data_IF_105864315260
#
_entry.id   IF_105864315260
#
_cell.length_a   1.000
_cell.length_b   1.000
_cell.length_c   1.000
_cell.angle_alpha   90.00
_cell.angle_beta   90.00
_cell.angle_gamma   90.00
#
_symmetry.space_group_name_H-M   'P 1'
#
loop_
_entity.id
_entity.type
_entity.pdbx_description
1 polymer ?
#
# COMPACT_ATOMS: atom_id res chain seq x y z
N UNK A 1 45.44 -5.97 -9.00
CA UNK A 1 44.66 -6.72 -9.99
C UNK A 1 43.50 -7.17 -9.05
N UNK A 2 43.44 -7.76 -7.67
CA UNK A 2 42.58 -9.16 -7.07
C UNK A 2 41.80 -7.42 -6.05
N UNK A 3 42.78 -6.38 -5.61
CA UNK A 3 42.68 -5.70 -4.62
C UNK A 3 40.98 -4.64 -5.65
N UNK A 4 41.23 -4.50 -6.36
CA UNK A 4 40.03 -3.99 -7.33
C UNK A 4 38.92 -4.53 -7.55
N UNK A 5 38.70 -5.76 -7.42
CA UNK A 5 37.88 -7.12 -7.52
C UNK A 5 37.27 -7.00 -6.87
N UNK A 6 37.49 -7.22 -5.57
CA UNK A 6 37.32 -7.07 -3.57
C UNK A 6 36.36 -5.70 -3.96
N UNK A 7 37.05 -4.74 -3.82
CA UNK A 7 36.55 -3.30 -3.73
C UNK A 7 35.15 -3.47 -4.66
N UNK A 8 34.96 -3.77 -6.03
CA UNK A 8 33.60 -3.53 -6.86
C UNK A 8 32.59 -5.08 -6.27
N UNK A 9 33.20 -5.66 -5.95
CA UNK A 9 32.41 -7.07 -5.28
C UNK A 9 31.68 -6.42 -4.09
N UNK A 10 32.12 -5.77 -2.84
CA UNK A 10 32.11 -4.99 -1.98
C UNK A 10 30.80 -4.27 -1.99
N UNK A 11 30.82 -3.08 -3.35
CA UNK A 11 30.43 -2.18 -3.38
C UNK A 11 28.56 -2.81 -4.08
N UNK A 12 29.01 -3.43 -4.79
CA UNK A 12 27.91 -4.75 -5.56
C UNK A 12 27.11 -5.19 -4.33
N UNK A 13 27.63 -5.69 -3.83
CA UNK A 13 26.69 -6.44 -2.05
C UNK A 13 25.98 -5.26 -1.41
N UNK A 14 26.58 -4.36 -1.39
CA UNK A 14 26.19 -3.07 -0.23
C UNK A 14 25.05 -2.71 -1.48
N UNK A 15 24.65 -2.26 -2.59
CA UNK A 15 23.60 -2.05 -3.61
C UNK A 15 22.70 -3.04 -2.96
N UNK A 16 22.80 -4.11 -3.12
CA UNK A 16 21.72 -5.39 -3.09
C UNK A 16 21.02 -4.99 -1.45
N UNK A 17 21.90 -4.57 -0.44
CA UNK A 17 21.07 -4.70 0.53
C UNK A 17 20.69 -3.18 1.01
N UNK A 18 19.99 -2.27 -0.26
CA UNK A 18 19.48 -1.48 0.38
C UNK A 18 18.21 -1.86 -0.45
N UNK A 19 17.96 -3.17 -1.26
CA UNK A 19 16.35 -3.40 -0.89
C UNK A 19 15.71 -3.41 0.02
N UNK A 20 15.36 -2.53 0.59
CA UNK A 20 13.98 -2.48 1.45
C UNK A 20 12.76 -3.62 0.59
N UNK A 21 12.74 -4.39 1.74
CA UNK A 21 11.76 -5.22 1.18
C UNK A 21 10.42 -4.70 1.35
N UNK A 22 10.27 -3.93 0.13
CA UNK A 22 8.52 -3.32 0.29
C UNK A 22 7.46 -4.10 0.70
N UNK A 23 6.93 -3.38 1.94
CA UNK A 23 5.84 -4.29 2.46
C UNK A 23 4.91 -4.31 1.31
N UNK A 24 4.95 -5.30 0.80
CA UNK A 24 4.23 -5.51 -0.79
C UNK A 24 2.89 -4.97 -0.40
N UNK A 25 1.92 -3.55 -0.73
CA UNK A 25 0.92 -3.49 -0.63
C UNK A 25 0.16 -4.28 -1.18
N UNK A 26 -1.05 -4.96 -0.89
CA UNK A 26 -1.96 -6.20 -1.69
C UNK A 26 -3.13 -5.32 -1.37
N UNK A 27 -4.34 -5.63 -2.31
CA UNK A 27 -5.72 -5.57 -2.13
C UNK A 27 -6.24 -6.02 -0.78
N UNK A 28 -5.96 -6.92 -0.39
CA UNK A 28 -6.71 -7.52 0.57
C UNK A 28 -6.54 -6.68 1.89
N UNK A 29 -5.61 -6.38 2.21
CA UNK A 29 -4.90 -5.06 2.86
C UNK A 29 -5.52 -4.14 2.67
N UNK A 30 -5.83 -3.24 1.72
CA UNK A 30 -6.69 -2.02 0.97
C UNK A 30 -8.22 -2.34 1.52
N UNK A 31 -8.55 -3.79 1.26
CA UNK A 31 -10.34 -3.87 1.25
C UNK A 31 -10.45 -3.92 2.93
N UNK A 32 -9.26 -4.63 3.67
CA UNK A 32 -9.39 -4.49 5.44
C UNK A 32 -9.51 -3.02 5.90
N UNK A 33 -8.47 -2.31 5.18
CA UNK A 33 -8.27 -0.89 5.64
C UNK A 33 -9.93 -0.14 5.75
N UNK A 34 -10.85 -0.83 4.14
CA UNK A 34 -11.80 0.23 4.19
C UNK A 34 -13.16 -0.62 4.15
N UNK A 35 -13.14 -1.67 4.75
CA UNK A 35 -14.30 -2.35 5.74
C UNK A 35 -15.21 -1.83 6.06
N UNK A 36 -14.99 -0.75 7.43
CA UNK A 36 -15.68 0.00 7.85
C UNK A 36 -16.39 1.07 6.90
N UNK A 37 -15.66 1.65 6.23
CA UNK A 37 -16.31 2.68 5.19
C UNK A 37 -17.72 2.23 4.81
N UNK A 38 -17.96 1.41 4.26
CA UNK A 38 -18.96 0.27 3.11
C UNK A 38 -20.55 1.60 3.63
N UNK A 39 -20.70 1.57 4.93
CA UNK A 39 -22.04 1.93 5.31
C UNK A 39 -21.90 3.41 5.14
N UNK A 40 -21.21 3.72 5.12
CA UNK A 40 -20.67 5.38 4.82
C UNK A 40 -21.11 5.40 2.92
N UNK A 41 -20.38 5.11 2.84
CA UNK A 41 -20.66 5.21 1.10
C UNK A 41 -21.66 4.79 0.36
N UNK A 42 -22.09 3.68 1.43
CA UNK A 42 -23.92 3.24 0.58
C UNK A 42 -24.65 4.31 0.77
N UNK A 43 -24.54 5.43 2.00
CA UNK A 43 -25.57 6.28 3.01
C UNK A 43 -26.46 6.10 3.81
N UNK A 44 -26.01 4.67 4.32
CA UNK A 44 -26.81 4.03 5.51
C UNK A 44 -26.27 4.64 6.73
N UNK A 45 -25.48 4.95 6.27
CA UNK A 45 -24.76 6.61 7.79
C UNK A 45 -24.50 7.86 7.57
N UNK A 46 -25.12 8.86 7.88
CA UNK A 46 -24.63 10.04 7.87
C UNK A 46 -23.34 10.66 7.57
N UNK A 47 -22.65 10.07 8.61
CA UNK A 47 -21.21 10.52 8.80
C UNK A 47 -20.21 8.75 9.05
N UNK A 48 -18.96 8.87 8.45
CA UNK A 48 -18.12 8.06 8.72
C UNK A 48 -17.74 7.30 9.45
N UNK A 49 -17.88 6.16 10.04
CA UNK A 49 -16.93 5.81 11.37
C UNK A 49 -15.61 5.97 11.74
N UNK A 50 -15.67 6.32 12.90
CA UNK A 50 -13.94 6.42 12.96
C UNK A 50 -12.96 5.51 12.62
N UNK A 51 -13.25 4.21 12.39
CA UNK A 51 -12.39 2.98 12.39
C UNK A 51 -12.76 3.39 10.56
N UNK A 52 -13.03 3.98 9.99
CA UNK A 52 -13.24 4.19 8.23
C UNK A 52 -11.94 5.13 8.60
N UNK A 53 -11.85 6.65 9.25
CA UNK A 53 -11.31 7.45 8.87
C UNK A 53 -9.59 6.92 9.30
N UNK A 54 -9.73 5.96 10.47
CA UNK A 54 -7.97 5.55 10.81
C UNK A 54 -7.96 4.53 9.83
N UNK A 55 -8.68 3.49 8.80
CA UNK A 55 -8.34 2.85 7.93
C UNK A 55 -7.58 3.33 6.69
N UNK A 56 -8.49 4.61 6.37
CA UNK A 56 -8.25 5.43 5.35
C UNK A 56 -6.38 6.30 5.44
N UNK A 57 -6.74 7.06 7.17
CA UNK A 57 -4.83 7.63 7.54
C UNK A 57 -4.23 6.36 7.11
N UNK A 58 -4.47 4.95 7.71
CA UNK A 58 -3.31 3.78 7.43
C UNK A 58 -2.57 3.78 6.19
N UNK A 59 -3.80 3.73 5.40
CA UNK A 59 -3.55 3.68 4.16
C UNK A 59 -2.76 4.48 3.05
N UNK A 60 -3.21 6.07 3.38
CA UNK A 60 -2.15 6.98 3.28
C UNK A 60 -0.91 7.35 3.74
N UNK A 61 -0.69 6.46 4.75
CA UNK A 61 0.84 6.18 5.24
C UNK A 61 1.17 5.02 4.88
N UNK A 62 0.94 4.15 4.41
CA UNK A 62 1.65 3.17 3.88
C UNK A 62 1.77 3.22 1.86
N UNK A 63 0.70 3.59 1.22
CA UNK A 63 1.12 3.76 -0.05
C UNK A 63 1.95 5.24 -0.01
N UNK A 64 3.01 5.44 0.14
CA UNK A 64 4.58 6.47 0.37
C UNK A 64 4.91 6.85 -1.44
N UNK A 65 5.37 6.05 -2.32
CA UNK A 65 5.58 5.97 -3.42
C UNK A 65 4.71 6.10 -4.45
N UNK A 66 5.34 5.89 -5.64
CA UNK A 66 4.07 6.48 -6.35
C UNK A 66 3.10 5.06 -7.19
N UNK A 67 4.07 4.34 -7.31
CA UNK A 67 3.62 2.79 -8.06
C UNK A 67 2.53 2.16 -6.60
N UNK A 68 2.85 2.57 -5.60
CA UNK A 68 1.71 1.83 -4.45
C UNK A 68 0.61 2.69 -4.22
N UNK A 69 0.53 4.16 -4.44
CA UNK A 69 -0.70 4.60 -5.40
C UNK A 69 -1.20 4.40 -6.19
N UNK A 70 -0.46 4.12 -7.57
CA UNK A 70 -1.75 3.72 -8.50
C UNK A 70 -2.12 2.08 -8.44
N UNK A 71 -1.06 1.35 -7.25
CA UNK A 71 -1.59 -0.45 -7.11
C UNK A 71 -3.07 0.11 -6.14
N UNK A 72 -2.88 0.45 -4.99
CA UNK A 72 -3.77 1.01 -3.98
C UNK A 72 -5.19 1.32 -4.96
N UNK A 73 -4.81 2.88 -6.03
CA UNK A 73 -5.99 3.22 -6.75
C UNK A 73 -6.71 1.81 -7.78
N UNK A 74 -5.97 1.06 -8.04
CA UNK A 74 -6.89 -0.23 -8.77
C UNK A 74 -7.26 -0.93 -8.02
N UNK A 75 -6.77 -1.41 -6.74
CA UNK A 75 -7.67 -2.21 -5.05
C UNK A 75 -8.99 -1.44 -5.49
N UNK A 76 -8.96 -0.50 -4.83
CA UNK A 76 -10.21 0.74 -4.47
C UNK A 76 -10.96 0.66 -5.51
N UNK A 77 -10.74 0.64 -6.64
CA UNK A 77 -11.49 0.65 -7.92
C UNK A 77 -12.04 -0.59 -8.30
N UNK A 78 -11.60 -1.63 -8.03
CA UNK A 78 -12.28 -3.14 -7.99
C UNK A 78 -13.14 -3.38 -6.78
N UNK A 79 -12.59 -3.23 -5.62
CA UNK A 79 -13.11 -3.10 -4.47
C UNK A 79 -14.75 -2.27 -4.68
N UNK A 80 -14.66 -0.73 -5.18
CA UNK A 80 -15.69 -0.60 -5.42
C UNK A 80 -17.03 -0.84 -6.58
N UNK A 81 -16.17 -1.37 -8.06
CA UNK A 81 -17.36 -1.89 -8.37
C UNK A 81 -17.91 -3.51 -7.78
N UNK A 82 -17.34 -4.03 -6.82
CA UNK A 82 -17.72 -5.20 -6.36
C UNK A 82 -19.18 -5.05 -5.12
N UNK A 83 -19.16 -3.55 -4.80
CA UNK A 83 -19.68 -2.93 -3.66
C UNK A 83 -21.23 -2.29 -4.30
N UNK A 84 -20.96 -1.92 -5.68
CA UNK A 84 -22.41 -1.90 -5.76
C UNK A 84 -23.65 -2.24 -5.64
N UNK A 85 -23.84 -3.08 -4.52
CA UNK A 85 -25.20 -3.85 -4.52
C UNK A 85 -25.91 -2.58 -3.67
#
# INVERSE_FOLDING_TARGET
MMKKVIAVLLVLAMVQLMVEPSQAIDCISVDKNLIQCISFLKGVVPNPPEACCKGVKTLKDTVTTLADKQFACNCVKNAAANTKT
#
